data_IF_423400487666
#
_entry.id   IF_423400487666
#
_cell.length_a   1.000
_cell.length_b   1.000
_cell.length_c   1.000
_cell.angle_alpha   90.00
_cell.angle_beta   90.00
_cell.angle_gamma   90.00
#
_symmetry.space_group_name_H-M   'P 1'
#
loop_
_entity.id
_entity.type
_entity.pdbx_description
1 polymer ?
#
# COMPACT_ATOMS: atom_id res chain seq x y z
N UNK A 1 -17.39 -19.80 -44.78
CA UNK A 1 -17.93 -19.11 -44.61
C UNK A 1 -16.82 -18.43 -43.17
N UNK A 2 -16.63 -16.86 -43.63
CA UNK A 2 -15.69 -16.36 -42.75
C UNK A 2 -16.74 -16.04 -41.35
N UNK A 3 -16.19 -16.95 -40.16
CA UNK A 3 -17.09 -16.52 -38.97
C UNK A 3 -16.88 -14.98 -38.45
N UNK A 4 -17.91 -14.70 -38.11
CA UNK A 4 -18.30 -13.23 -37.38
C UNK A 4 -16.77 -13.11 -36.22
N UNK A 5 -16.19 -12.06 -36.16
CA UNK A 5 -15.18 -11.75 -35.34
C UNK A 5 -15.36 -11.56 -34.48
N UNK A 6 -15.08 -12.08 -33.39
CA UNK A 6 -15.07 -11.55 -31.70
C UNK A 6 -14.60 -9.62 -32.04
N UNK A 7 -15.88 -8.90 -31.29
CA UNK A 7 -15.68 -7.76 -31.03
C UNK A 7 -14.56 -7.55 -29.77
N UNK A 8 -13.54 -6.72 -30.54
CA UNK A 8 -12.28 -6.05 -29.45
C UNK A 8 -12.62 -4.54 -29.13
N UNK A 9 -12.74 -4.65 -28.07
CA UNK A 9 -12.65 -3.08 -27.44
C UNK A 9 -11.00 -2.37 -26.57
N UNK A 10 -11.17 -1.20 -27.57
CA UNK A 10 -9.54 -0.85 -27.29
C UNK A 10 -9.44 0.07 -26.53
N UNK A 11 -8.40 -0.05 -25.35
CA UNK A 11 -8.39 0.92 -24.55
C UNK A 11 -7.55 2.27 -25.55
N UNK A 12 -7.62 3.27 -24.59
CA UNK A 12 -7.00 4.40 -24.72
C UNK A 12 -5.36 4.38 -25.04
N UNK A 13 -4.72 3.83 -24.30
CA UNK A 13 -3.27 3.29 -24.96
C UNK A 13 -3.11 2.54 -25.86
N UNK A 14 -3.90 1.67 -25.83
CA UNK A 14 -3.52 0.98 -27.72
C UNK A 14 -3.69 1.83 -28.49
N UNK A 15 -5.08 2.50 -28.38
CA UNK A 15 -5.37 3.50 -29.61
C UNK A 15 -4.42 4.52 -29.99
N UNK A 16 -3.00 5.29 -29.01
CA UNK A 16 -2.56 5.87 -28.73
C UNK A 16 -1.38 5.24 -29.80
N UNK A 17 -0.76 3.96 -29.23
CA UNK A 17 -0.07 3.40 -29.94
C UNK A 17 -0.62 2.77 -30.87
N UNK A 18 -1.43 2.32 -31.88
CA UNK A 18 -1.90 2.74 -33.24
C UNK A 18 -2.02 3.78 -33.82
N UNK A 19 -2.01 4.45 -33.45
CA UNK A 19 -1.74 6.27 -33.72
C UNK A 19 -0.31 6.49 -34.15
N UNK A 20 0.83 6.08 -33.41
CA UNK A 20 1.91 6.34 -33.67
C UNK A 20 2.36 5.18 -34.45
N UNK A 21 2.45 4.09 -34.87
CA UNK A 21 2.42 2.87 -35.93
C UNK A 21 1.98 3.11 -37.09
N UNK A 22 0.85 4.36 -37.36
CA UNK A 22 0.17 4.66 -38.46
C UNK A 22 1.22 5.52 -38.68
N UNK A 23 1.84 6.95 -37.99
CA UNK A 23 2.43 8.04 -37.83
C UNK A 23 3.61 7.41 -38.59
N UNK A 24 4.64 6.58 -38.11
CA UNK A 24 6.10 5.71 -38.67
C UNK A 24 5.78 4.87 -39.54
N UNK A 25 4.10 5.27 -40.31
CA UNK A 25 4.17 4.06 -42.17
C UNK A 25 3.63 2.78 -41.71
N UNK A 26 3.65 2.04 -41.04
CA UNK A 26 3.03 0.91 -40.64
C UNK A 26 1.65 1.22 -41.63
N UNK A 27 1.11 0.25 -42.18
CA UNK A 27 -0.15 -0.40 -42.58
C UNK A 27 -1.22 -0.38 -41.77
N UNK A 28 -2.27 -0.10 -42.28
CA UNK A 28 -3.56 -0.03 -41.16
C UNK A 28 -4.06 -1.55 -41.53
N UNK A 29 -3.67 -2.42 -42.55
CA UNK A 29 -4.27 -3.68 -42.67
C UNK A 29 -3.15 -4.43 -41.59
N UNK A 30 -2.04 -4.23 -41.54
CA UNK A 30 -0.87 -4.63 -40.50
C UNK A 30 -1.31 -4.51 -39.13
N UNK A 31 -1.72 -3.31 -38.94
CA UNK A 31 -2.02 -2.52 -37.78
C UNK A 31 -3.16 -3.25 -37.46
N UNK A 32 -3.96 -3.63 -38.07
CA UNK A 32 -5.58 -4.04 -37.71
C UNK A 32 -5.44 -5.89 -37.38
N UNK A 33 -4.46 -6.40 -37.81
CA UNK A 33 -4.33 -7.68 -37.32
C UNK A 33 -3.67 -7.67 -36.23
N UNK A 34 -2.69 -7.03 -35.97
CA UNK A 34 -1.60 -7.01 -34.76
C UNK A 34 -2.80 -7.12 -33.44
N UNK A 35 -3.75 -5.57 -33.63
CA UNK A 35 -5.08 -5.57 -32.48
C UNK A 35 -6.17 -6.24 -32.64
N UNK A 36 -6.29 -7.25 -33.79
CA UNK A 36 -7.40 -8.30 -33.77
C UNK A 36 -8.62 -7.47 -34.16
N UNK A 37 -8.56 -6.52 -34.82
CA UNK A 37 -9.75 -5.57 -35.10
C UNK A 37 -9.93 -5.40 -36.74
N UNK A 38 -11.05 -4.65 -36.92
CA UNK A 38 -11.20 -4.30 -38.35
C UNK A 38 -10.60 -3.21 -38.87
N UNK A 39 -9.95 -3.12 -40.24
CA UNK A 39 -9.27 -1.95 -40.84
C UNK A 39 -10.10 -0.79 -40.91
N UNK A 40 -11.71 -0.93 -40.68
CA UNK A 40 -12.17 0.24 -40.67
C UNK A 40 -12.05 1.09 -39.09
N UNK A 41 -12.19 0.07 -38.30
CA UNK A 41 -11.35 0.82 -36.54
C UNK A 41 -10.16 1.55 -36.71
N UNK A 42 -8.98 0.60 -37.40
CA UNK A 42 -7.94 1.42 -37.52
C UNK A 42 -8.12 2.83 -38.06
N UNK A 43 -8.78 2.80 -39.18
CA UNK A 43 -8.94 3.82 -40.06
C UNK A 43 -10.00 5.29 -39.05
N UNK A 44 -10.93 4.35 -38.43
CA UNK A 44 -11.86 5.54 -37.46
C UNK A 44 -10.63 6.19 -36.58
N UNK A 45 -9.83 5.31 -35.46
CA UNK A 45 -8.96 5.30 -35.03
C UNK A 45 -7.58 6.57 -35.29
N UNK A 46 -7.46 6.62 -36.96
CA UNK A 46 -6.84 7.53 -37.34
C UNK A 46 -7.58 8.86 -37.58
N UNK A 47 -8.37 9.03 -38.17
CA UNK A 47 -9.27 10.38 -38.43
C UNK A 47 -9.60 10.66 -36.86
N UNK A 48 -9.99 10.41 -36.22
CA UNK A 48 -10.19 10.53 -34.90
C UNK A 48 -8.81 11.18 -33.68
N UNK A 49 -7.53 10.55 -34.49
CA UNK A 49 -6.24 10.94 -33.82
C UNK A 49 -5.91 11.77 -32.75
N UNK A 50 -6.38 13.55 -33.23
CA UNK A 50 -6.28 14.42 -32.91
C UNK A 50 -7.08 14.97 -31.67
N UNK A 51 -8.45 14.67 -31.35
CA UNK A 51 -9.33 13.99 -30.42
C UNK A 51 -8.64 12.92 -29.24
N UNK A 52 -8.21 11.94 -29.32
CA UNK A 52 -7.54 10.85 -29.07
C UNK A 52 -6.50 11.62 -28.06
N UNK A 53 -5.53 12.44 -28.95
CA UNK A 53 -4.51 12.80 -28.27
C UNK A 53 -4.69 14.42 -27.23
N UNK A 54 -5.83 15.10 -27.87
CA UNK A 54 -6.58 15.82 -26.99
C UNK A 54 -6.85 15.63 -26.04
N UNK A 55 -7.40 14.65 -25.78
CA UNK A 55 -8.05 14.08 -24.57
C UNK A 55 -7.31 13.41 -23.54
N UNK A 56 -6.49 12.96 -23.90
CA UNK A 56 -5.25 12.53 -23.12
C UNK A 56 -3.82 13.35 -22.51
N UNK A 57 -4.15 14.18 -23.08
CA UNK A 57 -3.49 15.33 -22.96
C UNK A 57 -3.71 16.58 -21.53
N UNK A 58 -5.50 16.35 -21.96
CA UNK A 58 -6.20 17.14 -20.93
C UNK A 58 -6.35 15.98 -19.16
N UNK A 59 -5.85 14.57 -19.63
CA UNK A 59 -6.09 14.11 -18.39
C UNK A 59 -4.62 14.66 -17.24
N UNK A 60 -5.39 14.12 -15.99
CA UNK A 60 -3.97 14.87 -15.03
C UNK A 60 -3.14 13.39 -14.52
N UNK A 61 -3.83 12.39 -14.97
CA UNK A 61 -3.40 11.39 -14.24
C UNK A 61 -2.13 10.29 -15.68
N UNK A 62 -1.25 10.57 -15.42
CA UNK A 62 -0.15 9.36 -16.00
C UNK A 62 -0.47 7.55 -15.37
N UNK A 63 -1.24 7.44 -14.30
CA UNK A 63 -1.43 6.48 -13.59
C UNK A 63 -2.97 5.97 -13.78
N UNK A 64 -2.90 4.73 -14.33
CA UNK A 64 -4.31 3.72 -14.60
C UNK A 64 -5.33 4.05 -15.60
N UNK A 65 -5.51 5.36 -15.59
CA UNK A 65 -6.82 5.64 -16.42
C UNK A 65 -6.75 5.64 -18.00
N UNK A 66 -5.20 6.55 -18.78
CA UNK A 66 -5.01 6.08 -19.66
C UNK A 66 -4.62 5.10 -20.06
N UNK A 67 -4.21 4.09 -19.35
CA UNK A 67 -3.96 2.73 -19.42
C UNK A 67 -4.90 1.69 -19.37
N UNK A 68 -6.56 1.72 -18.42
CA UNK A 68 -7.61 0.97 -18.41
C UNK A 68 -8.79 1.50 -19.07
N UNK A 69 -8.84 2.61 -19.61
CA UNK A 69 -10.09 3.30 -19.99
C UNK A 69 -10.15 3.01 -21.69
N UNK A 70 -11.41 2.92 -21.99
CA UNK A 70 -11.68 2.05 -23.15
C UNK A 70 -12.74 3.13 -24.18
N UNK A 71 -13.18 4.43 -23.17
CA UNK A 71 -14.38 4.95 -23.68
C UNK A 71 -13.65 6.28 -23.43
N UNK A 72 -13.99 6.87 -24.83
CA UNK A 72 -13.95 8.34 -25.13
C UNK A 72 -15.20 9.70 -24.32
N UNK A 73 -16.27 8.70 -24.42
CA UNK A 73 -17.42 9.72 -23.93
C UNK A 73 -16.64 10.06 -22.40
N UNK A 74 -17.16 11.33 -21.94
CA UNK A 74 -16.86 12.42 -20.93
C UNK A 74 -17.98 12.40 -20.09
N UNK A 75 -17.82 12.51 -18.84
CA UNK A 75 -18.76 12.80 -18.25
C UNK A 75 -20.31 13.68 -18.71
N UNK A 76 -20.98 12.75 -17.39
CA UNK A 76 -22.33 13.55 -18.11
C UNK A 76 -22.01 15.16 -17.49
N UNK A 77 -21.40 15.79 -15.84
CA UNK A 77 -21.38 16.60 -15.57
C UNK A 77 -19.63 17.02 -15.74
N UNK A 78 -18.79 17.23 -17.08
CA UNK A 78 -17.80 17.20 -16.88
C UNK A 78 -16.45 18.15 -16.51
N UNK A 79 -17.47 19.21 -16.49
CA UNK A 79 -16.99 20.51 -15.64
C UNK A 79 -16.21 19.77 -13.83
N UNK A 80 -17.61 19.62 -13.63
CA UNK A 80 -17.71 19.01 -12.12
C UNK A 80 -17.01 17.85 -11.83
N UNK A 81 -16.44 17.04 -12.92
CA UNK A 81 -15.67 15.95 -12.93
C UNK A 81 -14.71 16.10 -12.81
N UNK A 82 -13.78 17.27 -13.57
CA UNK A 82 -12.78 17.42 -13.73
C UNK A 82 -11.94 18.28 -12.32
N UNK A 83 -13.10 19.12 -11.98
CA UNK A 83 -12.27 20.08 -10.72
C UNK A 83 -12.64 18.86 -9.83
N UNK A 84 -13.49 17.74 -9.34
CA UNK A 84 -13.31 16.93 -8.61
C UNK A 84 -11.74 16.37 -8.27
N UNK A 85 -11.86 15.72 -9.69
CA UNK A 85 -10.58 15.05 -9.80
C UNK A 85 -9.40 16.12 -9.30
N UNK A 86 -9.42 17.05 -9.62
CA UNK A 86 -8.04 17.95 -9.22
C UNK A 86 -8.15 17.99 -7.99
N UNK A 87 -9.37 18.88 -6.94
CA UNK A 87 -9.55 18.68 -5.47
C UNK A 87 -8.92 17.14 -4.94
N UNK A 88 -9.32 15.76 -5.87
CA UNK A 88 -8.83 14.76 -5.15
C UNK A 88 -7.48 14.79 -5.12
N UNK A 89 -6.78 14.95 -5.95
CA UNK A 89 -5.16 14.91 -5.72
C UNK A 89 -4.52 15.89 -4.88
N UNK A 90 -4.91 17.00 -5.13
CA UNK A 90 -4.40 17.96 -4.37
C UNK A 90 -4.40 17.65 -2.61
N UNK A 91 -5.79 16.91 -1.84
CA UNK A 91 -6.43 16.34 -0.93
C UNK A 91 -5.39 15.03 -0.72
N UNK A 92 -4.96 14.90 -1.15
CA UNK A 92 -4.50 13.18 -1.16
C UNK A 92 -2.71 13.90 -1.13
N UNK A 93 -2.66 14.45 -1.76
CA UNK A 93 -0.68 15.22 -1.83
C UNK A 93 -0.62 15.84 -0.17
N UNK A 94 -2.21 16.12 0.27
CA UNK A 94 -1.80 16.47 1.56
C UNK A 94 -1.76 15.23 3.04
N UNK A 95 -2.03 13.93 2.11
CA UNK A 95 -2.01 13.28 2.61
C UNK A 95 -3.72 12.77 3.31
N UNK A 96 -4.78 13.91 3.22
CA UNK A 96 -5.93 14.23 3.53
C UNK A 96 -6.83 12.51 3.26
N UNK A 97 -7.19 11.53 4.15
CA UNK A 97 -7.86 10.55 4.13
C UNK A 97 -9.04 11.00 3.47
N UNK A 98 -9.47 10.26 2.22
CA UNK A 98 -10.93 10.61 1.58
C UNK A 98 -11.80 9.25 1.13
N UNK A 99 -12.83 9.40 2.14
CA UNK A 99 -13.85 8.25 2.17
C UNK A 99 -14.95 8.80 1.12
N UNK A 100 -15.56 7.61 0.65
CA UNK A 100 -16.52 8.02 -0.58
C UNK A 100 -17.59 9.15 0.32
N UNK A 101 -18.56 9.35 1.57
CA UNK A 101 -19.23 9.74 1.88
C UNK A 101 -18.90 11.39 1.29
N UNK A 102 -17.36 11.62 1.92
CA UNK A 102 -16.46 12.76 2.33
C UNK A 102 -16.67 12.94 0.50
N UNK A 103 -15.89 12.48 -0.64
CA UNK A 103 -16.10 12.71 -1.98
C UNK A 103 -17.50 13.24 -2.12
N UNK A 104 -18.49 12.53 -2.23
CA UNK A 104 -20.18 12.96 -2.29
C UNK A 104 -20.30 14.06 -1.71
N UNK A 105 -20.10 14.38 -0.76
CA UNK A 105 -20.29 15.94 0.20
C UNK A 105 -19.60 17.09 -0.42
N UNK A 106 -18.70 17.00 -0.78
CA UNK A 106 -17.63 17.72 -1.91
C UNK A 106 -18.07 17.98 -2.84
N UNK A 107 -18.64 17.34 -3.86
CA UNK A 107 -19.60 16.83 -5.21
C UNK A 107 -20.56 18.01 -5.13
N UNK A 108 -21.45 17.94 -4.17
CA UNK A 108 -22.35 18.59 -3.56
C UNK A 108 -22.25 19.66 -3.45
N UNK A 109 -21.17 20.50 -3.16
CA UNK A 109 -20.81 21.67 -2.65
C UNK A 109 -19.97 22.13 -3.75
N UNK A 110 -19.19 21.37 -4.46
CA UNK A 110 -18.19 22.04 -5.67
C UNK A 110 -19.41 22.05 -6.67
N UNK A 111 -20.21 21.43 -6.76
CA UNK A 111 -21.41 21.49 -8.06
C UNK A 111 -22.10 22.99 -8.07
N UNK A 112 -22.38 23.53 -6.61
CA UNK A 112 -23.05 24.82 -6.52
C UNK A 112 -22.56 25.69 -6.71
N UNK A 113 -20.85 25.36 -6.23
CA UNK A 113 -19.91 26.66 -6.64
C UNK A 113 -19.38 27.23 -8.04
N UNK A 114 -20.13 25.79 -8.70
CA UNK A 114 -19.87 25.76 -10.44
C UNK A 114 -21.00 25.96 -11.07
N UNK A 115 -21.91 26.30 -10.51
CA UNK A 115 -23.46 26.85 -10.74
C UNK A 115 -23.85 25.70 -11.77
N UNK A 116 -23.45 24.43 -11.65
CA UNK A 116 -23.68 23.28 -11.81
C UNK A 116 -25.14 22.78 -11.96
N UNK A 117 -25.77 21.82 -12.47
CA UNK A 117 -27.11 21.39 -12.64
C UNK A 117 -27.83 21.63 -11.15
N UNK A 118 -28.83 22.09 -10.68
CA UNK A 118 -29.66 21.72 -9.62
C UNK A 118 -29.91 20.28 -9.58
N UNK A 119 -30.06 19.59 -10.55
CA UNK A 119 -30.70 18.12 -10.08
C UNK A 119 -29.39 17.05 -9.68
N UNK A 120 -28.34 17.29 -9.93
CA UNK A 120 -27.09 16.79 -9.16
C UNK A 120 -26.75 16.17 -8.34
N UNK A 121 -27.39 14.95 -7.97
CA UNK A 121 -27.03 13.88 -7.22
C UNK A 121 -25.62 13.06 -7.05
N UNK A 122 -25.37 13.35 -5.82
CA UNK A 122 -23.79 12.63 -6.06
C UNK A 122 -24.01 11.62 -5.39
N UNK A 123 -25.13 10.36 -6.25
CA UNK A 123 -25.78 8.98 -5.70
C UNK A 123 -24.18 8.22 -5.75
N UNK A 124 -24.58 7.36 -5.23
CA UNK A 124 -22.97 5.95 -5.21
C UNK A 124 -22.60 5.55 -6.70
N UNK A 125 -23.92 5.47 -7.16
CA UNK A 125 -23.82 5.57 -8.74
C UNK A 125 -23.03 6.25 -9.60
N UNK A 126 -22.64 7.97 -8.98
CA UNK A 126 -22.05 9.00 -9.38
C UNK A 126 -20.49 8.80 -9.51
N UNK A 127 -20.13 8.41 -7.87
CA UNK A 127 -19.09 7.70 -7.19
C UNK A 127 -18.29 6.88 -7.73
N UNK A 128 -18.70 5.61 -7.97
CA UNK A 128 -18.53 4.10 -8.58
C UNK A 128 -18.53 4.76 -10.31
N UNK A 129 -19.29 5.43 -10.70
CA UNK A 129 -17.82 6.27 -11.85
C UNK A 129 -17.20 6.95 -12.11
N UNK A 130 -17.25 8.08 -11.30
CA UNK A 130 -16.37 8.59 -10.83
C UNK A 130 -15.02 7.95 -10.60
N UNK A 131 -14.70 7.01 -9.92
CA UNK A 131 -13.93 6.51 -9.07
C UNK A 131 -12.90 5.49 -10.66
N UNK A 132 -13.61 4.85 -11.05
CA UNK A 132 -13.69 3.95 -12.34
C UNK A 132 -13.20 4.85 -13.23
N UNK A 133 -13.40 6.02 -13.39
CA UNK A 133 -12.95 6.95 -14.58
C UNK A 133 -11.55 7.85 -14.38
N UNK A 134 -11.55 7.73 -12.77
CA UNK A 134 -10.05 8.35 -12.93
C UNK A 134 -9.40 7.44 -11.76
N UNK A 135 -9.78 5.83 -12.21
CA UNK A 135 -8.16 4.98 -11.42
C UNK A 135 -8.68 4.89 -10.00
N UNK A 136 -9.25 5.42 -9.80
CA UNK A 136 -9.70 5.73 -7.78
C UNK A 136 -9.54 4.05 -6.93
N UNK A 137 -8.61 3.94 -6.47
CA UNK A 137 -8.69 2.74 -5.55
C UNK A 137 -9.09 2.60 -4.30
N UNK A 138 -9.58 1.83 -3.25
CA UNK A 138 -9.27 2.27 -2.37
C UNK A 138 -8.60 1.16 -1.58
N UNK A 139 -7.53 1.53 -0.74
CA UNK A 139 -6.69 1.11 -0.04
C UNK A 139 -6.18 1.24 0.95
N UNK A 140 -5.47 0.23 2.21
CA UNK A 140 -5.62 0.20 3.87
C UNK A 140 -4.45 1.49 3.78
N UNK A 141 -4.17 2.76 4.36
CA UNK A 141 -3.43 3.46 4.96
C UNK A 141 -2.27 2.74 5.87
N UNK A 142 -1.33 2.42 5.08
CA UNK A 142 -0.08 2.08 5.72
C UNK A 142 1.29 2.59 6.27
N UNK A 143 0.97 2.93 7.32
CA UNK A 143 2.67 3.81 7.64
C UNK A 143 2.75 5.10 7.77
N UNK A 144 3.82 5.25 8.31
CA UNK A 144 4.29 6.47 8.74
C UNK A 144 5.06 7.70 7.26
N UNK A 145 4.62 6.73 6.64
CA UNK A 145 5.44 7.67 5.05
C UNK A 145 5.47 9.24 4.81
N UNK A 146 3.88 9.58 5.32
CA UNK A 146 3.90 11.23 4.89
C UNK A 146 4.14 12.03 6.30
N UNK A 147 4.64 10.98 7.64
CA UNK A 147 4.86 11.94 8.73
C UNK A 147 6.51 12.16 8.93
N UNK A 148 7.30 11.01 7.96
CA UNK A 148 8.79 11.10 7.72
C UNK A 148 9.50 11.99 7.67
N UNK A 149 10.41 13.11 7.89
CA UNK A 149 10.67 14.23 7.83
C UNK A 149 11.79 14.03 6.88
N UNK A 150 12.24 14.33 5.60
CA UNK A 150 13.16 14.33 4.58
C UNK A 150 14.73 14.46 5.00
N UNK A 151 14.73 15.66 5.80
CA UNK A 151 15.91 16.42 6.47
C UNK A 151 16.16 15.34 7.17
N UNK A 152 15.23 15.01 8.13
CA UNK A 152 15.86 14.67 8.95
C UNK A 152 16.32 13.02 9.16
N UNK A 153 15.93 12.03 7.94
CA UNK A 153 16.56 10.85 7.35
C UNK A 153 17.83 10.88 6.70
N UNK A 154 17.53 11.96 5.95
CA UNK A 154 19.43 12.29 5.65
C UNK A 154 20.15 12.73 6.39
N UNK A 155 20.44 13.16 7.58
CA UNK A 155 21.02 13.29 8.89
C UNK A 155 21.47 12.46 9.55
N UNK A 156 20.01 11.59 9.48
CA UNK A 156 20.73 10.30 10.14
C UNK A 156 21.28 9.29 9.62
N UNK A 157 21.11 9.40 8.08
CA UNK A 157 21.95 8.33 7.47
C UNK A 157 23.48 8.87 7.43
N UNK A 158 23.69 10.09 7.38
CA UNK A 158 25.12 10.63 7.52
C UNK A 158 25.53 9.70 9.08
N UNK A 159 25.07 10.06 10.11
CA UNK A 159 25.84 10.35 11.64
C UNK A 159 25.44 8.20 11.61
N UNK A 160 24.56 7.73 11.21
CA UNK A 160 24.58 6.11 11.20
C UNK A 160 26.15 5.49 10.07
N UNK A 161 26.03 5.81 9.12
CA UNK A 161 27.52 5.35 8.44
C UNK A 161 28.69 6.20 9.07
N UNK A 162 29.06 7.17 9.57
CA UNK A 162 29.85 7.67 10.43
C UNK A 162 29.93 6.84 11.99
N UNK A 163 29.17 6.15 12.33
CA UNK A 163 29.00 5.28 13.33
C UNK A 163 29.64 4.44 12.86
N UNK A 164 29.04 3.41 11.57
CA UNK A 164 29.76 2.09 11.13
C UNK A 164 31.43 2.05 11.18
N UNK A 165 31.65 3.58 10.55
CA UNK A 165 32.96 3.34 9.94
C UNK A 165 33.23 3.72 11.53
N UNK A 166 33.53 4.71 12.44
CA UNK A 166 33.96 4.51 13.61
C UNK A 166 33.96 3.44 14.64
N UNK A 167 33.12 2.67 14.48
CA UNK A 167 33.10 1.12 15.07
C UNK A 167 33.90 -0.08 14.05
N UNK A 168 34.36 0.12 12.88
CA UNK A 168 34.96 -0.78 11.80
C UNK A 168 33.66 -2.17 11.72
N UNK A 169 32.39 -1.63 11.20
CA UNK A 169 31.85 -3.09 11.31
C UNK A 169 31.52 -3.51 10.20
N UNK A 170 31.20 -4.57 9.83
CA UNK A 170 31.07 -5.39 8.83
C UNK A 170 29.44 -5.30 8.89
N UNK A 171 28.44 -5.59 7.25
CA UNK A 171 27.60 -5.53 7.53
C UNK A 171 26.71 -6.96 7.74
N UNK A 172 27.78 -8.25 8.70
CA UNK A 172 27.20 -8.95 9.22
C UNK A 172 26.76 -8.84 10.88
N UNK A 173 27.52 -7.42 10.88
CA UNK A 173 27.38 -7.19 12.62
C UNK A 173 26.50 -5.94 12.69
N UNK A 174 25.87 -5.68 11.67
CA UNK A 174 24.84 -4.47 11.85
C UNK A 174 23.42 -5.47 11.29
N UNK A 175 22.44 -5.41 12.60
CA UNK A 175 21.26 -6.00 12.77
C UNK A 175 20.57 -4.84 12.79
N UNK A 176 19.03 -4.85 12.20
CA UNK A 176 17.80 -4.14 12.58
C UNK A 176 17.10 -5.30 13.23
N UNK A 177 16.37 -4.60 14.03
CA UNK A 177 15.66 -5.19 15.14
C UNK A 177 14.03 -4.82 15.15
N UNK A 178 13.29 -5.24 14.93
CA UNK A 178 11.58 -4.30 14.85
C UNK A 178 10.60 -5.06 15.65
N UNK A 179 10.02 -4.78 15.89
CA UNK A 179 8.53 -5.36 16.56
C UNK A 179 7.18 -5.51 16.29
N UNK A 180 6.85 -6.89 16.24
CA UNK A 180 5.17 -6.52 15.08
C UNK A 180 4.19 -7.37 16.57
N UNK A 181 3.09 -6.66 16.35
CA UNK A 181 1.89 -7.45 17.33
C UNK A 181 1.28 -8.57 16.84
N UNK A 182 0.85 -9.41 17.12
CA UNK A 182 0.30 -10.60 16.52
C UNK A 182 -0.81 -10.76 17.44
N UNK A 183 -2.34 -10.29 16.99
CA UNK A 183 -3.48 -10.95 17.49
C UNK A 183 -4.14 -12.50 17.51
N UNK A 184 -3.73 -13.19 17.44
CA UNK A 184 -3.84 -14.85 17.15
C UNK A 184 -5.02 -15.47 17.62
N UNK A 185 -6.01 -14.38 18.21
CA UNK A 185 -7.54 -14.81 18.13
C UNK A 185 -7.94 -13.55 17.94
N UNK A 186 -8.03 -12.66 17.40
CA UNK A 186 -9.16 -12.26 16.79
C UNK A 186 -9.84 -12.66 15.87
N UNK A 187 -11.30 -12.69 16.38
CA UNK A 187 -12.42 -13.43 14.81
C UNK A 187 -12.76 -11.95 14.13
N UNK A 188 -12.96 -12.38 12.58
CA UNK A 188 -13.63 -11.11 11.91
C UNK A 188 -14.81 -10.18 12.82
N UNK A 189 -14.52 -9.20 12.36
CA UNK A 189 -15.33 -7.78 13.38
C UNK A 189 -16.95 -7.89 12.20
N UNK A 190 -16.67 -8.71 11.41
CA UNK A 190 -17.99 -8.35 9.96
C UNK A 190 -18.36 -10.21 9.42
N UNK A 191 -19.77 -10.36 9.49
CA UNK A 191 -20.26 -11.25 9.06
C UNK A 191 -21.16 -10.90 8.16
N UNK A 192 -21.60 -12.27 7.39
CA UNK A 192 -22.83 -11.95 6.22
C UNK A 192 -23.78 -12.48 7.38
N UNK A 193 -24.92 -12.05 7.03
CA UNK A 193 -26.14 -12.09 7.67
C UNK A 193 -27.41 -12.39 6.91
N UNK A 194 -28.17 -13.34 7.13
CA UNK A 194 -29.68 -13.46 6.66
C UNK A 194 -29.87 -12.40 6.61
N UNK A 195 -30.80 -11.95 5.74
CA UNK A 195 -31.98 -10.52 5.56
C UNK A 195 -33.22 -11.41 6.90
N UNK A 196 -33.18 -12.10 7.35
CA UNK A 196 -34.29 -12.14 8.39
C UNK A 196 -33.85 -11.99 9.68
N UNK A 197 -32.52 -12.22 9.92
CA UNK A 197 -31.76 -11.70 11.04
C UNK A 197 -32.07 -10.17 11.36
N UNK A 198 -31.96 -9.87 12.78
CA UNK A 198 -32.22 -8.08 13.02
C UNK A 198 -31.15 -7.81 13.31
N UNK A 199 -30.03 -8.98 14.42
CA UNK A 199 -28.86 -8.59 14.47
C UNK A 199 -28.07 -10.40 14.85
N UNK A 200 -26.98 -10.17 13.60
CA UNK A 200 -25.93 -11.18 13.73
C UNK A 200 -25.47 -11.30 15.37
N UNK A 201 -25.93 -12.13 16.72
CA UNK A 201 -25.18 -12.13 17.78
C UNK A 201 -23.78 -12.87 17.51
N UNK A 202 -22.87 -11.65 18.23
CA UNK A 202 -21.58 -12.84 17.77
C UNK A 202 -20.36 -12.82 19.06
N UNK A 203 -19.59 -13.72 19.34
CA UNK A 203 -18.53 -13.57 20.55
C UNK A 203 -17.80 -12.38 20.67
N UNK A 204 -17.85 -11.79 22.06
CA UNK A 204 -16.57 -10.73 22.34
C UNK A 204 -15.60 -11.08 21.68
N UNK A 205 -15.33 -10.36 20.31
CA UNK A 205 -13.56 -10.37 19.92
C UNK A 205 -12.74 -10.60 20.96
N UNK A 206 -11.84 -11.79 21.25
CA UNK A 206 -10.66 -11.83 22.06
C UNK A 206 -9.48 -11.48 21.59
N UNK A 207 -9.12 -10.48 21.53
CA UNK A 207 -7.74 -9.34 21.13
C UNK A 207 -6.66 -10.08 21.82
N UNK A 208 -6.45 -10.71 22.07
CA UNK A 208 -4.77 -11.46 22.70
C UNK A 208 -4.00 -11.12 21.79
N UNK A 209 -3.17 -9.93 22.60
CA UNK A 209 -2.18 -9.89 21.42
C UNK A 209 -1.00 -10.28 21.93
N UNK A 210 0.18 -11.09 21.49
CA UNK A 210 1.76 -10.99 21.54
C UNK A 210 2.53 -10.22 20.71
N UNK A 211 3.41 -10.05 21.54
CA UNK A 211 4.52 -9.24 20.75
C UNK A 211 5.54 -10.13 20.41
N UNK A 212 6.33 -10.07 19.24
CA UNK A 212 6.96 -10.73 18.72
C UNK A 212 8.57 -9.55 18.04
N UNK A 213 9.18 -9.90 18.57
CA UNK A 213 10.49 -9.42 17.96
C UNK A 213 11.52 -9.99 17.79
N UNK A 214 11.55 -9.37 16.20
CA UNK A 214 12.27 -10.26 14.89
C UNK A 214 13.45 -9.33 14.87
N UNK A 215 14.95 -9.86 14.51
CA UNK A 215 15.97 -9.29 14.82
C UNK A 215 16.91 -10.17 13.79
N UNK A 216 17.41 -9.08 12.56
CA UNK A 216 18.13 -10.23 11.47
C UNK A 216 19.21 -9.09 10.94
N UNK A 217 20.34 -9.76 10.19
CA UNK A 217 21.64 -8.78 9.93
C UNK A 217 20.93 -8.54 8.44
N UNK A 218 22.43 -7.30 8.12
CA UNK A 218 21.84 -6.82 7.00
C UNK A 218 21.56 -7.78 5.76
N UNK A 219 22.85 -8.90 6.05
CA UNK A 219 22.97 -9.76 4.69
C UNK A 219 21.80 -10.68 4.77
N UNK A 220 21.21 -10.85 5.78
CA UNK A 220 20.09 -11.92 5.80
C UNK A 220 20.46 -13.56 6.68
N UNK A 221 21.45 -13.55 6.51
CA UNK A 221 22.60 -14.59 6.70
C UNK A 221 22.20 -15.35 7.92
N UNK A 222 22.02 -14.39 8.40
CA UNK A 222 21.99 -14.31 10.39
C UNK A 222 20.68 -13.79 11.22
N UNK A 223 20.09 -14.51 11.33
CA UNK A 223 18.67 -13.87 12.52
C UNK A 223 18.81 -14.73 13.86
N UNK A 224 18.19 -13.48 14.86
CA UNK A 224 17.88 -14.40 16.45
C UNK A 224 16.72 -14.91 16.26
N UNK A 225 16.87 -16.19 17.64
CA UNK A 225 16.03 -16.62 18.04
C UNK A 225 14.64 -15.67 18.07
N UNK A 226 13.39 -15.99 17.62
CA UNK A 226 12.53 -14.64 17.95
C UNK A 226 12.34 -14.59 19.51
N UNK A 227 11.98 -13.56 19.84
CA UNK A 227 11.98 -13.39 21.50
C UNK A 227 9.75 -13.00 20.71
N UNK A 228 9.45 -13.94 22.24
CA UNK A 228 8.06 -13.44 22.12
C UNK A 228 7.24 -12.79 23.68
N UNK A 229 7.01 -12.10 23.56
CA UNK A 229 6.57 -11.40 24.96
C UNK A 229 4.80 -11.50 24.77
N UNK A 230 4.55 -12.42 25.90
CA UNK A 230 2.80 -12.09 26.20
C UNK A 230 2.42 -11.99 27.73
N UNK A 231 1.63 -11.50 27.97
CA UNK A 231 0.76 -10.89 29.60
C UNK A 231 1.64 -12.00 30.58
N UNK A 232 1.36 -13.16 30.56
CA UNK A 232 1.42 -14.31 31.66
C UNK A 232 2.73 -14.66 31.53
N UNK A 233 3.16 -14.79 32.75
CA UNK A 233 4.90 -15.36 32.86
C UNK A 233 4.57 -17.03 32.35
N UNK A 234 3.58 -17.68 32.81
CA UNK A 234 3.19 -19.33 32.40
C UNK A 234 1.76 -19.40 31.93
N UNK A 235 1.34 -18.98 30.65
CA UNK A 235 0.15 -18.86 29.86
C UNK A 235 -0.20 -20.36 29.72
N UNK A 236 -1.84 -21.03 30.38
CA UNK A 236 -2.13 -21.97 30.29
C UNK A 236 -2.05 -23.22 29.05
N UNK A 237 -1.67 -22.47 27.69
CA UNK A 237 -1.05 -23.08 26.46
C UNK A 237 0.18 -23.79 26.65
N UNK A 238 1.25 -23.19 28.04
CA UNK A 238 2.20 -23.68 28.29
C UNK A 238 2.46 -24.65 29.58
N UNK A 239 0.94 -24.91 29.61
CA UNK A 239 0.94 -26.54 30.62
C UNK A 239 1.47 -27.86 29.81
N UNK A 240 2.62 -28.31 30.62
CA UNK A 240 3.18 -29.52 29.98
C UNK A 240 4.13 -28.89 29.53
N UNK A 241 4.56 -27.98 29.09
CA UNK A 241 5.32 -27.62 27.99
C UNK A 241 6.78 -27.01 28.59
N UNK A 242 7.63 -27.88 28.06
CA UNK A 242 9.31 -27.26 28.33
C UNK A 242 9.92 -26.08 27.58
N UNK A 243 9.55 -25.21 28.44
CA UNK A 243 9.88 -23.65 27.89
C UNK A 243 11.15 -23.35 27.57
N UNK A 244 12.00 -24.61 27.68
CA UNK A 244 14.00 -24.34 27.26
C UNK A 244 14.07 -25.05 26.16
N UNK A 245 12.83 -25.67 25.60
CA UNK A 245 12.56 -26.56 24.04
C UNK A 245 12.17 -25.53 23.09
N UNK A 246 11.42 -24.86 23.62
CA UNK A 246 10.64 -24.10 22.39
C UNK A 246 11.77 -23.42 21.66
N UNK A 247 11.52 -23.10 20.41
CA UNK A 247 12.34 -22.61 19.02
C UNK A 247 12.27 -20.93 19.22
N UNK A 248 11.25 -20.46 20.09
CA UNK A 248 11.89 -18.90 20.85
C UNK A 248 11.53 -18.87 22.37
N UNK A 249 11.79 -17.35 22.69
CA UNK A 249 12.40 -16.61 24.33
C UNK A 249 10.91 -16.29 24.16
N UNK A 250 10.65 -16.69 25.38
CA UNK A 250 9.43 -16.05 25.87
C UNK A 250 9.28 -15.29 27.03
N UNK A 251 8.53 -13.94 27.33
CA UNK A 251 9.28 -13.12 28.29
C UNK A 251 7.81 -12.74 28.26
N UNK A 252 7.14 -12.70 29.47
CA UNK A 252 6.23 -11.77 30.69
C UNK A 252 6.31 -10.82 30.41
N UNK A 253 5.32 -9.86 30.10
CA UNK A 253 5.14 -8.29 30.54
C UNK A 253 3.59 -7.78 30.51
N UNK A 254 3.04 -7.11 31.44
CA UNK A 254 1.56 -6.95 32.43
C UNK A 254 1.84 -5.93 30.89
N UNK A 255 2.43 -4.95 30.32
CA UNK A 255 1.85 -3.93 29.62
C UNK A 255 2.68 -4.54 27.93
N UNK A 256 2.11 -5.16 26.88
CA UNK A 256 2.67 -5.37 25.41
C UNK A 256 2.42 -4.03 24.48
N UNK A 257 2.43 -2.88 25.17
CA UNK A 257 2.16 -1.67 24.14
C UNK A 257 4.00 -1.61 23.46
N UNK A 258 5.01 -2.04 24.62
CA UNK A 258 6.01 -1.19 24.32
C UNK A 258 6.96 -2.43 25.01
N UNK A 259 8.24 -3.19 24.53
CA UNK A 259 9.16 -3.78 24.90
C UNK A 259 9.93 -3.02 25.93
N UNK A 260 9.77 -3.17 27.51
CA UNK A 260 10.86 -2.70 28.32
C UNK A 260 12.38 -2.91 28.23
N UNK A 261 13.13 -1.86 27.81
CA UNK A 261 14.42 -1.58 28.32
C UNK A 261 15.11 -2.87 28.38
N UNK A 262 14.49 -3.11 29.82
CA UNK A 262 15.47 -4.48 30.84
C UNK A 262 15.03 -5.97 30.04
N UNK A 263 13.88 -5.85 29.27
CA UNK A 263 13.60 -7.32 28.45
C UNK A 263 14.63 -7.39 27.11
N UNK A 264 15.01 -6.06 26.58
CA UNK A 264 15.86 -5.86 25.73
C UNK A 264 17.16 -6.08 25.99
N UNK A 265 17.78 -5.34 26.60
CA UNK A 265 19.07 -5.89 27.48
C UNK A 265 19.40 -6.93 28.32
N UNK A 266 18.26 -7.79 28.38
CA UNK A 266 18.49 -8.79 28.48
C UNK A 266 18.40 -9.99 27.07
N UNK A 267 18.29 -9.67 25.99
CA UNK A 267 18.20 -10.09 25.16
C UNK A 267 19.03 -9.69 24.67
N UNK A 268 20.06 -8.40 24.43
CA UNK A 268 21.13 -8.19 23.72
C UNK A 268 22.04 -8.63 24.54
N UNK A 269 22.37 -8.47 25.36
CA UNK A 269 23.56 -8.75 26.51
C UNK A 269 23.32 -10.99 26.39
N UNK A 270 22.05 -11.25 25.82
CA UNK A 270 22.73 -12.87 25.32
C UNK A 270 22.91 -12.48 24.15
N UNK A 271 22.49 -11.57 23.45
CA UNK A 271 23.15 -11.42 21.56
C UNK A 271 24.56 -11.37 22.17
N UNK A 272 25.27 -10.53 22.91
CA UNK A 272 26.73 -10.40 23.07
C UNK A 272 27.14 -11.64 23.32
N UNK A 273 26.80 -12.29 24.23
CA UNK A 273 27.58 -13.66 24.75
C UNK A 273 27.69 -14.83 23.52
N UNK A 274 26.64 -15.01 22.74
CA UNK A 274 26.49 -16.06 21.46
C UNK A 274 26.82 -15.19 20.31
N UNK A 275 26.72 -14.32 20.16
CA UNK A 275 27.71 -13.52 18.81
C UNK A 275 28.80 -13.23 19.44
N UNK A 276 29.59 -13.64 20.43
CA UNK A 276 31.34 -13.75 20.84
C UNK A 276 31.99 -14.53 19.98
N UNK A 277 31.77 -15.00 19.29
CA UNK A 277 32.72 -16.10 18.46
C UNK A 277 32.93 -15.25 16.91
N UNK A 278 31.89 -14.03 16.49
CA UNK A 278 31.61 -13.25 15.50
C UNK A 278 32.50 -12.19 15.69
N UNK A 279 32.87 -11.14 16.96
CA UNK A 279 33.33 -9.96 17.27
C UNK A 279 34.51 -10.35 18.05
N UNK A 280 35.54 -9.61 17.47
CA UNK A 280 37.09 -10.14 18.47
C UNK A 280 37.04 -9.73 19.41
N UNK A 281 37.67 -10.52 20.42
CA UNK A 281 37.87 -9.48 22.15
C UNK A 281 38.40 -7.92 21.93
N UNK A 282 38.26 -6.76 21.56
CA UNK A 282 38.50 -5.92 22.28
C UNK A 282 37.57 -5.54 23.76
N UNK A 283 38.53 -5.78 24.63
CA UNK A 283 38.31 -5.12 25.96
C UNK A 283 37.08 -4.19 25.73
N UNK A 284 36.01 -4.48 26.44
CA UNK A 284 34.67 -3.49 26.53
C UNK A 284 35.02 -3.49 27.98
N UNK A 285 35.41 -2.07 28.17
CA UNK A 285 35.47 -1.40 29.29
C UNK A 285 34.11 -0.58 29.41
N UNK A 286 33.02 -0.89 31.01
CA UNK A 286 32.08 -0.42 30.96
C UNK A 286 31.94 0.74 30.74
N UNK A 287 31.18 1.76 29.93
CA UNK A 287 30.42 3.07 30.40
C UNK A 287 29.52 3.12 28.84
N UNK A 288 28.50 4.04 29.10
CA UNK A 288 27.71 4.29 27.89
C UNK A 288 26.99 3.71 26.94
N UNK A 289 25.49 2.93 27.29
CA UNK A 289 24.49 3.12 26.16
C UNK A 289 23.55 4.14 26.70
N UNK A 290 23.01 4.88 26.09
CA UNK A 290 21.87 5.54 26.10
C UNK A 290 21.12 5.27 24.58
#
# INVERSE_FOLDING_TARGET
MSGKRKRVVLGLNQKLEIIKRLRKGETATSVAQIYGVGRTTVNDIKRDADKIELRVSKMHSTDGDVQTRKTMKPAKYDELDTAMYRWFIQARSQGIPLSGPIIMAKAVEMNKKLDGDLSFKASIGWLDKFKFRHGIRQLDISGEKLSANSSVIAEFKVKFEEKIAELDLVREQVYNCDETGLNWKALPQKTLASLSEKAAPGFKVQKDRITAMVCANVTGNHRLPLLVIGKSKKPRAFKNLNMNALPAQYYAQKVLGWIKIFSLIGFTSNLYLKLGHIWPKRSCHRKHCC
#
